data_IF_138876840143
#
_entry.id   IF_138876840143
#
_cell.length_a   1.000
_cell.length_b   1.000
_cell.length_c   1.000
_cell.angle_alpha   90.00
_cell.angle_beta   90.00
_cell.angle_gamma   90.00
#
_symmetry.space_group_name_H-M   'P 1'
#
loop_
_entity.id
_entity.type
_entity.pdbx_description
1 polymer ?
#
# COMPACT_ATOMS: atom_id res chain seq x y z
N UNK A 1 0.23 26.82 -8.26
CA UNK A 1 0.44 25.17 -7.84
C UNK A 1 -0.55 24.00 -8.73
N UNK A 2 -1.52 24.77 -9.76
CA UNK A 2 -2.70 23.72 -9.87
C UNK A 2 -2.46 23.25 -11.29
N UNK A 3 -1.32 23.10 -12.23
CA UNK A 3 -1.25 22.37 -13.32
C UNK A 3 -0.74 21.39 -13.64
N UNK A 4 -0.32 20.90 -12.67
CA UNK A 4 0.69 19.14 -12.12
C UNK A 4 -0.43 18.23 -13.12
N UNK A 5 -0.07 17.36 -13.77
CA UNK A 5 -1.03 16.16 -13.99
C UNK A 5 -1.03 15.44 -13.05
N UNK A 6 -2.36 14.63 -13.23
CA UNK A 6 -2.36 14.31 -12.18
C UNK A 6 -1.44 13.17 -11.36
N UNK A 7 -0.73 12.50 -12.43
CA UNK A 7 0.42 11.48 -12.28
C UNK A 7 1.71 12.33 -11.43
N UNK A 8 1.90 13.36 -12.07
CA UNK A 8 2.95 14.15 -11.35
C UNK A 8 2.37 15.05 -9.84
N UNK A 9 1.33 14.74 -9.68
CA UNK A 9 0.45 14.94 -8.13
C UNK A 9 0.58 14.49 -7.32
N UNK A 10 0.44 12.94 -7.60
CA UNK A 10 0.61 11.43 -7.05
C UNK A 10 1.78 11.76 -6.52
N UNK A 11 2.66 11.83 -7.65
CA UNK A 11 4.45 11.71 -7.36
C UNK A 11 4.41 12.93 -5.98
N UNK A 12 4.30 14.24 -6.60
CA UNK A 12 4.39 14.85 -5.12
C UNK A 12 4.18 14.42 -3.85
N UNK A 13 2.56 14.36 -3.84
CA UNK A 13 2.03 13.50 -2.80
C UNK A 13 2.45 12.14 -1.95
N UNK A 14 3.11 11.67 -2.85
CA UNK A 14 3.88 10.33 -2.52
C UNK A 14 4.90 10.47 -1.46
N UNK A 15 6.03 11.86 -1.54
CA UNK A 15 7.01 12.38 -1.00
C UNK A 15 6.60 13.12 0.17
N UNK A 16 5.21 13.45 0.34
CA UNK A 16 5.09 15.09 1.22
C UNK A 16 5.05 14.12 2.63
N UNK A 17 5.05 12.83 3.07
CA UNK A 17 4.97 11.63 4.26
C UNK A 17 6.35 12.15 4.33
N UNK A 18 7.61 11.72 3.85
CA UNK A 18 8.82 12.59 4.22
C UNK A 18 9.26 14.22 4.67
N UNK A 19 8.39 14.77 4.45
CA UNK A 19 8.61 16.01 4.04
C UNK A 19 7.37 16.77 5.05
N UNK A 20 6.76 16.23 5.80
CA UNK A 20 6.17 16.60 6.68
C UNK A 20 6.55 17.33 7.91
N UNK A 21 5.95 18.12 8.36
CA UNK A 21 6.32 19.06 9.88
C UNK A 21 5.43 17.62 10.64
N UNK A 22 5.82 17.50 11.79
CA UNK A 22 5.84 16.26 12.40
C UNK A 22 6.05 16.93 14.05
N UNK A 23 4.26 16.85 14.84
CA UNK A 23 4.10 16.38 16.20
C UNK A 23 4.29 15.51 16.72
N UNK A 24 5.53 15.28 17.68
CA UNK A 24 6.04 13.82 18.11
C UNK A 24 5.00 13.73 19.63
N UNK A 25 4.28 14.33 19.57
CA UNK A 25 2.76 13.73 20.63
C UNK A 25 1.48 13.43 19.72
N UNK A 26 1.54 13.44 18.59
CA UNK A 26 0.42 13.01 17.85
C UNK A 26 0.91 12.18 16.34
N UNK A 27 -0.22 11.10 16.71
CA UNK A 27 0.10 10.34 15.28
C UNK A 27 -0.51 10.47 14.01
N UNK A 28 -0.08 11.31 13.36
CA UNK A 28 -0.69 11.86 12.13
C UNK A 28 -0.81 11.07 10.93
N UNK A 29 0.05 10.19 10.46
CA UNK A 29 0.34 9.44 9.77
C UNK A 29 1.09 8.19 10.10
N UNK A 30 0.54 7.05 9.25
CA UNK A 30 1.18 5.82 9.05
C UNK A 30 2.48 5.65 9.39
N UNK A 31 3.87 6.34 8.94
CA UNK A 31 4.21 6.63 9.03
C UNK A 31 5.22 7.22 10.51
N UNK A 32 4.44 7.22 11.71
CA UNK A 32 4.64 7.82 12.64
C UNK A 32 4.33 7.08 13.74
N UNK A 33 3.74 5.64 13.37
CA UNK A 33 3.82 4.34 13.95
C UNK A 33 4.99 3.95 14.51
N UNK A 34 5.72 2.91 15.65
CA UNK A 34 6.91 2.52 16.24
C UNK A 34 6.86 1.39 15.06
N UNK A 35 5.65 0.23 14.40
CA UNK A 35 6.18 -0.64 13.34
C UNK A 35 6.85 0.18 12.00
N UNK A 36 6.26 1.20 11.63
CA UNK A 36 7.21 1.81 10.33
C UNK A 36 8.54 2.19 11.13
N UNK A 37 8.72 3.05 12.15
CA UNK A 37 10.23 2.92 12.60
C UNK A 37 11.17 1.90 12.59
N UNK A 38 10.63 0.86 13.24
CA UNK A 38 10.98 -0.52 13.48
C UNK A 38 11.47 -1.03 12.21
N UNK A 39 10.19 -0.86 11.14
CA UNK A 39 11.26 -1.88 10.07
C UNK A 39 12.16 -0.63 9.24
N UNK A 40 12.40 0.60 9.62
CA UNK A 40 13.11 1.31 8.90
C UNK A 40 14.26 1.64 9.31
N UNK A 41 14.81 1.38 10.48
CA UNK A 41 15.66 0.88 11.81
C UNK A 41 15.96 -0.52 11.28
N UNK A 42 15.06 -1.58 10.68
CA UNK A 42 15.88 -2.89 10.05
C UNK A 42 16.07 -2.89 8.72
N UNK A 43 15.93 -2.30 8.03
CA UNK A 43 16.10 -2.29 6.50
C UNK A 43 16.34 -0.92 6.17
N UNK A 44 17.83 0.01 6.38
CA UNK A 44 18.32 1.09 6.64
C UNK A 44 18.30 1.74 4.78
N UNK A 45 18.70 0.85 3.90
CA UNK A 45 18.94 0.66 2.26
C UNK A 45 17.44 1.15 2.10
N UNK A 46 16.27 0.29 2.16
CA UNK A 46 15.21 0.55 1.45
C UNK A 46 14.79 2.07 2.23
N UNK A 47 15.00 2.53 3.42
CA UNK A 47 14.49 3.76 4.30
C UNK A 47 14.68 4.84 3.51
N UNK A 48 16.24 4.70 3.31
CA UNK A 48 16.93 5.91 2.86
C UNK A 48 16.19 6.76 1.14
N UNK A 49 15.81 5.95 0.66
CA UNK A 49 15.56 6.14 -0.96
C UNK A 49 13.67 6.58 -0.47
N UNK A 50 13.01 7.63 -0.13
CA UNK A 50 11.38 7.84 0.37
C UNK A 50 10.42 7.60 -1.24
N UNK A 51 10.94 7.14 -1.63
CA UNK A 51 10.20 7.07 -3.37
C UNK A 51 10.02 5.68 -3.34
N UNK A 52 10.59 4.98 -2.34
CA UNK A 52 10.12 3.39 -1.57
C UNK A 52 9.12 3.58 -1.21
N UNK A 53 7.92 2.20 -2.12
CA UNK A 53 6.66 2.34 -1.48
C UNK A 53 5.85 1.19 -0.52
N UNK A 54 5.50 2.01 -0.02
CA UNK A 54 4.56 0.75 1.60
C UNK A 54 3.05 1.00 0.85
N UNK A 55 3.03 -0.34 0.92
CA UNK A 55 1.63 -1.10 0.67
C UNK A 55 0.75 -1.54 2.39
N UNK A 56 -0.39 -1.07 2.14
CA UNK A 56 -1.61 -1.84 3.49
C UNK A 56 -2.21 -2.82 2.50
N UNK A 57 -1.86 -4.08 3.22
CA UNK A 57 -2.98 -5.00 2.86
C UNK A 57 -3.75 -5.06 3.88
N UNK A 58 -5.54 -5.01 3.28
CA UNK A 58 -6.55 -5.41 4.17
C UNK A 58 -6.94 -6.28 3.31
N UNK A 59 -7.63 -7.29 3.80
CA UNK A 59 -8.85 -8.22 3.51
C UNK A 59 -9.84 -8.11 4.54
N UNK A 60 -11.12 -8.10 3.66
CA UNK A 60 -12.13 -8.23 4.54
C UNK A 60 -13.41 -8.93 4.34
N UNK A 61 -13.72 -10.15 4.97
CA UNK A 61 -15.02 -10.57 4.48
C UNK A 61 -16.51 -10.05 4.80
N UNK A 62 -17.21 -9.72 3.45
CA UNK A 62 -18.20 -9.17 2.75
C UNK A 62 -19.57 -10.18 2.48
N UNK A 63 -20.51 -10.53 3.12
CA UNK A 63 -21.64 -10.53 2.30
C UNK A 63 -22.54 -9.98 1.52
N UNK A 64 -22.28 -9.95 0.22
CA UNK A 64 -23.39 -8.28 -0.47
C UNK A 64 -24.57 -9.31 -0.75
N UNK A 65 -25.11 -10.54 -0.52
CA UNK A 65 -26.25 -11.00 -0.66
C UNK A 65 -27.49 -10.72 0.80
N UNK A 66 -26.52 -10.10 1.68
CA UNK A 66 -27.86 -9.82 3.15
C UNK A 66 -27.77 -10.27 4.45
N UNK A 67 -27.79 -10.03 5.47
CA UNK A 67 -27.36 -10.99 6.67
C UNK A 67 -28.36 -11.86 7.39
N UNK A 68 -29.28 -12.76 6.14
CA UNK A 68 -30.01 -13.51 6.30
C UNK A 68 -29.67 -15.34 4.92
N UNK A 69 -28.51 -14.55 4.24
CA UNK A 69 -28.13 -15.82 3.28
C UNK A 69 -26.52 -15.89 3.71
N UNK A 70 -26.50 -16.95 4.08
CA UNK A 70 -24.57 -17.29 4.42
C UNK A 70 -24.35 -18.12 3.53
N UNK A 71 -25.04 -17.88 1.82
CA UNK A 71 -24.54 -19.35 0.51
C UNK A 71 -23.72 -18.03 0.03
N UNK A 72 -23.34 -17.35 0.23
CA UNK A 72 -22.29 -16.45 -0.72
C UNK A 72 -21.21 -15.46 0.97
N UNK A 73 -20.22 -15.90 0.49
CA UNK A 73 -19.03 -14.71 1.38
C UNK A 73 -18.04 -14.20 0.14
N UNK A 74 -17.68 -12.89 0.54
CA UNK A 74 -16.78 -12.50 -1.05
C UNK A 74 -15.80 -11.31 -0.10
N UNK A 75 -14.43 -11.67 -0.11
CA UNK A 75 -13.11 -11.41 0.15
C UNK A 75 -12.55 -10.68 -0.92
N UNK A 76 -12.66 -9.04 -0.73
CA UNK A 76 -11.74 -7.48 -1.73
C UNK A 76 -10.56 -7.66 -0.99
N UNK A 77 -9.16 -8.53 -1.31
CA UNK A 77 -7.94 -8.18 -1.55
C UNK A 77 -7.81 -6.66 -2.06
N UNK A 78 -7.40 -5.68 -1.00
CA UNK A 78 -7.51 -4.38 -1.11
C UNK A 78 -5.66 -3.63 -0.92
N UNK A 79 -5.22 -3.35 -1.91
CA UNK A 79 -3.56 -2.39 -1.69
C UNK A 79 -4.11 -1.27 -1.08
N UNK A 80 -4.13 -0.24 -0.17
CA UNK A 80 -3.74 0.95 -0.33
C UNK A 80 -1.88 2.05 -0.20
N UNK A 81 -2.09 2.66 -0.55
CA UNK A 81 -0.89 3.42 -0.94
C UNK A 81 -0.19 4.05 0.71
N UNK A 82 0.24 3.73 1.69
CA UNK A 82 0.68 4.86 2.69
C UNK A 82 1.53 5.54 2.89
N UNK A 83 2.37 5.96 1.38
CA UNK A 83 3.04 7.19 1.54
C UNK A 83 2.29 8.30 1.48
N UNK A 84 1.52 7.96 0.80
CA UNK A 84 0.19 9.55 0.33
C UNK A 84 -0.55 9.65 1.93
N UNK A 85 -0.50 11.30 1.70
CA UNK A 85 -0.85 11.71 2.84
C UNK A 85 -2.47 11.26 3.21
N UNK A 86 -2.56 11.64 4.97
CA UNK A 86 -3.94 10.29 5.54
C UNK A 86 -4.81 11.19 4.80
N UNK A 87 -5.56 12.09 4.31
CA UNK A 87 -6.65 12.49 3.40
C UNK A 87 -6.62 11.92 1.79
N UNK A 88 -5.68 11.46 1.37
CA UNK A 88 -5.56 10.76 -0.11
C UNK A 88 -5.62 9.21 0.15
N UNK A 89 -4.80 8.86 1.02
CA UNK A 89 -4.36 7.26 0.86
C UNK A 89 -5.83 6.13 1.09
N UNK A 90 -7.00 7.07 1.92
CA UNK A 90 -8.44 6.20 2.47
C UNK A 90 -9.36 6.59 0.68
N UNK A 91 -8.30 6.90 -0.09
CA UNK A 91 -9.85 7.38 -1.70
C UNK A 91 -9.85 6.50 -2.05
N UNK A 92 -10.86 6.09 -2.57
CA UNK A 92 -10.86 4.93 -3.68
C UNK A 92 -9.89 4.83 -4.62
N UNK A 93 -10.03 5.79 -5.53
CA UNK A 93 -8.62 6.17 -6.53
C UNK A 93 -7.26 5.83 -6.44
N UNK A 94 -7.28 5.96 -5.09
CA UNK A 94 -5.51 5.30 -4.61
C UNK A 94 -5.61 4.02 -3.55
N UNK A 95 -6.51 3.17 -3.25
CA UNK A 95 -7.29 2.05 -3.17
C UNK A 95 -7.27 1.42 -4.29
N UNK A 96 -6.44 -0.04 -4.43
CA UNK A 96 -6.11 -0.89 -5.53
C UNK A 96 -7.10 -2.25 -5.49
N UNK A 97 -7.54 -2.94 -5.81
CA UNK A 97 -8.43 -4.26 -5.90
C UNK A 97 -7.26 -5.07 -6.64
N UNK A 98 -7.03 -5.75 -5.47
CA UNK A 98 -6.01 -6.94 -6.27
C UNK A 98 -6.26 -8.22 -6.79
N UNK A 99 -7.23 -8.86 -5.34
CA UNK A 99 -7.55 -10.08 -5.75
C UNK A 99 -9.84 -9.96 -5.28
N UNK A 100 -10.73 -10.49 -5.91
CA UNK A 100 -11.85 -10.41 -5.21
C UNK A 100 -11.93 -12.48 -4.85
N UNK A 101 -12.02 -13.14 -3.95
CA UNK A 101 -12.21 -14.29 -3.64
C UNK A 101 -13.56 -14.21 -3.39
N UNK A 102 -14.38 -14.55 -4.02
CA UNK A 102 -16.09 -15.15 -3.93
C UNK A 102 -15.89 -17.08 -3.63
N UNK A 103 -16.57 -17.43 -2.89
CA UNK A 103 -17.40 -18.64 -2.47
C UNK A 103 -18.50 -18.50 -1.60
N UNK A 104 -19.04 -19.92 -1.76
CA UNK A 104 -20.06 -20.15 -0.64
C UNK A 104 -19.55 -19.87 0.69
N UNK A 105 -18.62 -20.19 0.96
CA UNK A 105 -17.98 -19.77 2.82
C UNK A 105 -16.82 -19.00 2.75
N UNK A 106 -16.48 -18.74 3.63
CA UNK A 106 -15.44 -17.74 3.87
C UNK A 106 -14.08 -18.77 3.32
N UNK A 107 -12.81 -18.09 2.75
CA UNK A 107 -11.78 -18.71 2.33
C UNK A 107 -11.06 -19.73 3.54
N UNK A 108 -11.24 -19.19 4.67
CA UNK A 108 -10.20 -20.13 6.09
C UNK A 108 -9.36 -20.39 5.94
N UNK A 109 -8.57 -21.89 5.84
CA UNK A 109 -6.69 -21.82 6.06
C UNK A 109 -6.94 -21.40 4.50
N UNK A 110 -7.13 -21.64 3.46
CA UNK A 110 -7.29 -21.91 2.44
C UNK A 110 -7.13 -20.06 1.26
N UNK A 111 -6.95 -18.94 2.11
CA UNK A 111 -6.61 -17.60 1.72
C UNK A 111 -5.63 -17.38 1.75
N UNK A 112 -4.33 -18.45 1.93
CA UNK A 112 -2.87 -17.99 1.44
C UNK A 112 -2.87 -18.70 0.19
N UNK A 113 -4.01 -19.36 -0.65
CA UNK A 113 -3.37 -19.94 -1.91
C UNK A 113 -3.85 -18.84 -3.11
N UNK A 114 -4.87 -17.98 -2.36
CA UNK A 114 -5.12 -16.69 -2.84
C UNK A 114 -4.32 -15.12 -3.31
N UNK A 115 -3.43 -16.01 -2.07
CA UNK A 115 -2.35 -14.55 -1.35
C UNK A 115 -1.12 -14.66 -2.79
N UNK A 116 -1.11 -16.37 -3.00
CA UNK A 116 0.47 -16.71 -3.64
C UNK A 116 0.83 -15.58 -4.68
N UNK A 117 -0.04 -15.46 -5.46
CA UNK A 117 0.49 -14.06 -6.74
C UNK A 117 0.48 -13.17 -6.28
N UNK A 118 0.09 -12.18 -5.38
CA UNK A 118 0.56 -11.17 -4.82
C UNK A 118 2.03 -11.57 -3.41
N UNK A 119 2.15 -12.21 -3.33
CA UNK A 119 3.52 -12.92 -2.73
C UNK A 119 5.03 -12.67 -3.26
N UNK A 120 4.25 -13.36 -4.46
CA UNK A 120 5.19 -13.51 -5.89
C UNK A 120 5.44 -11.81 -6.31
N UNK A 121 4.89 -11.15 -6.18
CA UNK A 121 4.61 -9.93 -6.86
C UNK A 121 5.43 -9.28 -5.59
N UNK A 122 5.37 -9.05 -4.08
CA UNK A 122 5.84 -8.56 -3.42
C UNK A 122 7.14 -8.78 -3.29
N UNK A 123 7.58 -9.91 -3.36
CA UNK A 123 8.81 -10.85 -3.24
C UNK A 123 9.82 -10.28 -4.75
N UNK A 124 8.98 -10.33 -5.71
CA UNK A 124 10.18 -9.49 -6.84
C UNK A 124 10.41 -8.06 -6.41
N UNK A 125 9.26 -7.13 -6.37
CA UNK A 125 9.24 -5.86 -5.85
C UNK A 125 10.77 -5.68 -4.41
N UNK A 126 10.51 -6.33 -3.62
CA UNK A 126 11.38 -6.65 -2.64
C UNK A 126 12.94 -6.54 -2.86
N UNK A 127 13.06 -7.63 -3.62
CA UNK A 127 14.23 -8.06 -3.63
C UNK A 127 15.10 -7.72 -5.04
N UNK A 128 14.14 -7.60 -6.34
CA UNK A 128 14.82 -6.95 -7.71
C UNK A 128 14.84 -5.70 -7.58
N UNK A 129 13.57 -5.35 -7.28
CA UNK A 129 12.85 -3.89 -8.02
C UNK A 129 12.72 -3.91 -9.29
N UNK A 130 11.94 -2.52 -9.60
CA UNK A 130 11.72 -2.06 -10.36
C UNK A 130 12.35 -0.68 -10.83
N UNK A 131 13.19 -0.58 -12.53
CA UNK A 131 13.29 0.39 -12.75
C UNK A 131 12.20 0.95 -13.38
N UNK A 132 12.69 2.62 -12.53
CA UNK A 132 11.93 3.55 -12.45
C UNK A 132 12.48 5.06 -12.67
N UNK A 133 11.83 6.08 -13.71
CA UNK A 133 12.53 7.02 -13.94
C UNK A 133 11.68 7.99 -12.98
N UNK A 134 11.94 9.10 -12.52
CA UNK A 134 11.28 10.21 -11.11
C UNK A 134 10.96 10.95 -12.61
N UNK A 135 9.62 11.80 -13.10
CA UNK A 135 9.62 12.74 -13.38
C UNK A 135 9.56 13.92 -13.27
N UNK A 136 10.07 14.19 -11.82
CA UNK A 136 10.94 15.51 -11.35
C UNK A 136 11.93 15.59 -11.75
N UNK A 137 12.77 14.99 -11.45
CA UNK A 137 14.39 14.95 -10.81
C UNK A 137 14.63 14.85 -12.63
N UNK A 138 14.04 13.85 -13.04
CA UNK A 138 14.57 12.83 -14.72
C UNK A 138 15.28 12.02 -13.83
N UNK A 139 15.90 11.37 -12.83
CA UNK A 139 16.78 10.39 -12.20
C UNK A 139 15.86 9.25 -12.32
N UNK A 140 16.86 8.05 -12.79
CA UNK A 140 16.54 6.89 -12.80
C UNK A 140 16.48 6.50 -11.58
N UNK A 141 15.68 5.75 -10.76
CA UNK A 141 15.91 5.05 -9.41
C UNK A 141 15.50 2.90 -9.79
N UNK A 142 15.48 2.63 -8.94
CA UNK A 142 15.27 1.24 -8.30
C UNK A 142 14.05 1.29 -7.74
N UNK A 143 12.32 0.87 -8.23
CA UNK A 143 11.64 1.54 -7.06
C UNK A 143 11.60 -0.05 -6.27
N UNK A 144 11.58 0.05 -5.02
CA UNK A 144 11.15 -1.74 -3.97
C UNK A 144 9.78 -0.85 -3.15
N UNK A 145 9.28 -1.94 -3.17
CA UNK A 145 7.98 -1.77 -2.26
C UNK A 145 7.92 -3.07 -0.80
N UNK A 146 7.19 -2.63 0.04
CA UNK A 146 7.59 -3.21 1.00
C UNK A 146 5.93 -3.27 1.52
N UNK A 147 5.27 -4.35 2.47
CA UNK A 147 3.84 -5.05 2.81
C UNK A 147 3.67 -5.05 4.11
N UNK A 148 2.76 -3.89 4.69
CA UNK A 148 2.65 -3.80 6.04
C UNK A 148 1.17 -4.89 6.01
N UNK A 149 1.53 -5.67 7.30
CA UNK A 149 0.62 -6.81 7.55
C UNK A 149 -0.26 -6.31 8.62
#
# INVERSE_FOLDING_TARGET
MWYLNPIDRLRLDALWYCERIKDPKKLAHPADATQWQKFDGLYPEFAKDPRNVRFALSADGMNPFGERNSTHSTWPVILTIYNLPTWLCQKRKYTMLCSLIQGPKQPGIDIDVFHEPLMEDKAKLWNDGVEMTDSLTMEDFTLRSHYDK
#
